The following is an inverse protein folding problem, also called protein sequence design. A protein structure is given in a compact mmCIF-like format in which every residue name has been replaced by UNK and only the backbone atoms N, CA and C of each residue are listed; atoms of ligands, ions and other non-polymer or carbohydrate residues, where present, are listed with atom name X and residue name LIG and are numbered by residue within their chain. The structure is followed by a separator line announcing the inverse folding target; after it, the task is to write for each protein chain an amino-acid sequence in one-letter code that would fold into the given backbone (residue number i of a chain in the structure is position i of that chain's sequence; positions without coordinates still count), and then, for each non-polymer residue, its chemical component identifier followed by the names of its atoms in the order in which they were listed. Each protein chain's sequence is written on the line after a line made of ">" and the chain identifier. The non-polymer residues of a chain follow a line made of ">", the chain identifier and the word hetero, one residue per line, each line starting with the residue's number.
data_IF_211211085364
#
_entry.id   IF_211211085364
#
_cell.length_a   1.000
_cell.length_b   1.000
_cell.length_c   1.000
_cell.angle_alpha   90.00
_cell.angle_beta   90.00
_cell.angle_gamma   90.00
#
_symmetry.space_group_name_H-M   'P 1'
#
loop_
_entity.id
_entity.type
_entity.pdbx_description
1 polymer ?
#
# COMPACT_ATOMS: atom_id res chain seq x y z
N UNK A 1 20.34 -1.29 5.80
CA UNK A 1 19.40 -2.17 5.15
C UNK A 1 20.71 -3.10 4.43
N UNK A 2 20.49 -4.11 4.06
CA UNK A 2 20.82 -5.31 3.46
C UNK A 2 21.60 -4.93 1.88
N UNK A 3 22.46 -5.95 1.40
CA UNK A 3 23.33 -5.43 0.44
C UNK A 3 22.04 -5.19 -0.74
N UNK A 4 20.80 -5.90 -0.96
CA UNK A 4 19.70 -5.59 -2.05
C UNK A 4 19.49 -4.10 -2.36
N UNK A 5 18.87 -3.67 -0.69
CA UNK A 5 18.60 -2.45 -0.32
C UNK A 5 19.32 -1.19 -0.63
N UNK A 6 20.88 -1.40 -0.42
CA UNK A 6 21.46 -0.66 -0.83
C UNK A 6 21.96 -0.49 -2.26
N UNK A 7 22.03 -1.71 -3.18
CA UNK A 7 21.94 -1.59 -4.65
C UNK A 7 20.72 -0.73 -5.41
N UNK A 8 19.68 -1.08 -4.67
CA UNK A 8 18.12 -0.49 -4.94
C UNK A 8 18.59 0.78 -4.80
N UNK A 9 18.59 1.32 -4.08
CA UNK A 9 19.13 2.97 -2.94
C UNK A 9 20.23 3.69 -4.29
N UNK A 10 20.86 3.12 -4.78
CA UNK A 10 21.92 3.43 -6.00
C UNK A 10 21.01 3.84 -7.33
N UNK A 11 20.66 2.72 -7.40
CA UNK A 11 19.41 2.90 -8.98
C UNK A 11 18.71 3.72 -8.65
N UNK A 12 17.69 3.60 -8.06
CA UNK A 12 16.61 4.99 -7.80
C UNK A 12 17.17 6.41 -7.60
N UNK A 13 17.95 6.25 -7.07
CA UNK A 13 18.84 7.60 -6.62
C UNK A 13 18.94 8.57 -8.16
N UNK A 14 19.51 7.38 -9.33
CA UNK A 14 19.50 7.81 -10.91
C UNK A 14 18.40 8.21 -11.65
N UNK A 15 17.12 7.24 -11.44
CA UNK A 15 16.20 7.46 -12.00
C UNK A 15 15.47 8.86 -11.51
N UNK A 16 14.40 9.53 -13.00
CA UNK A 16 13.82 10.61 -13.00
C UNK A 16 12.55 10.05 -12.10
N UNK A 17 12.30 9.85 -10.60
CA UNK A 17 11.15 9.96 -9.95
C UNK A 17 11.65 11.23 -8.40
N UNK A 18 10.79 11.10 -8.22
CA UNK A 18 10.75 11.97 -6.93
C UNK A 18 10.70 10.96 -5.73
N UNK A 19 12.26 10.11 -5.70
CA UNK A 19 12.45 9.46 -4.81
C UNK A 19 13.39 10.25 -3.44
N UNK A 20 12.36 9.98 -2.39
CA UNK A 20 12.90 10.56 -1.12
C UNK A 20 14.01 9.85 -0.17
N UNK A 21 14.20 8.64 -0.80
CA UNK A 21 14.74 7.62 0.14
C UNK A 21 14.36 7.06 1.05
N UNK A 22 15.70 5.79 1.79
CA UNK A 22 14.79 4.98 2.51
C UNK A 22 13.91 4.97 3.68
N UNK A 23 12.85 5.04 3.61
CA UNK A 23 12.19 4.50 5.27
C UNK A 23 12.37 3.82 6.39
N UNK A 24 11.83 4.01 7.31
CA UNK A 24 11.91 3.31 8.73
C UNK A 24 10.82 2.56 8.74
N UNK A 25 10.33 1.21 9.69
CA UNK A 25 8.68 1.24 9.38
C UNK A 25 7.74 2.01 10.04
N UNK A 26 7.94 2.83 11.18
CA UNK A 26 7.86 3.96 11.81
C UNK A 26 7.43 5.19 10.63
N UNK A 27 8.06 5.55 9.79
CA UNK A 27 7.54 6.20 8.72
C UNK A 27 6.18 5.58 7.74
N UNK A 28 5.89 4.58 7.91
CA UNK A 28 4.80 4.33 7.13
C UNK A 28 3.69 4.52 7.79
N UNK A 29 3.38 4.17 8.84
CA UNK A 29 1.92 4.93 9.41
C UNK A 29 2.07 6.51 9.72
N UNK A 30 3.39 7.01 9.81
CA UNK A 30 3.67 8.88 9.57
C UNK A 30 2.93 9.09 7.77
N UNK A 31 2.96 8.31 6.89
CA UNK A 31 3.24 8.71 5.79
C UNK A 31 3.75 9.64 5.26
N UNK A 32 4.96 8.97 5.64
CA UNK A 32 6.17 10.20 4.83
C UNK A 32 5.88 9.69 3.29
N UNK A 33 5.81 8.86 2.73
CA UNK A 33 5.72 8.63 1.25
C UNK A 33 4.28 7.85 1.03
N UNK A 34 4.15 8.50 -0.69
CA UNK A 34 3.20 8.33 -0.99
C UNK A 34 3.14 6.86 -1.33
N UNK A 35 4.47 6.20 -1.65
CA UNK A 35 4.47 4.82 -2.42
C UNK A 35 5.35 3.88 -1.71
N UNK A 36 5.89 3.08 -1.37
CA UNK A 36 6.56 2.66 -0.43
C UNK A 36 6.75 1.15 -1.16
N UNK A 37 7.94 1.11 -1.71
CA UNK A 37 8.21 -0.36 -2.54
C UNK A 37 9.32 -1.41 -1.79
N UNK A 38 9.10 -2.45 -1.16
CA UNK A 38 9.54 -3.43 -0.49
C UNK A 38 9.48 -4.75 -1.21
N UNK A 39 10.43 -6.07 -0.60
CA UNK A 39 10.28 -7.36 -1.37
C UNK A 39 8.59 -7.54 -0.58
N UNK A 40 8.36 -8.43 -1.36
CA UNK A 40 7.12 -9.04 -1.06
C UNK A 40 6.84 -10.11 0.57
N UNK A 41 7.85 -10.48 0.95
CA UNK A 41 8.42 -11.13 2.25
C UNK A 41 8.21 -9.86 3.47
N UNK A 42 8.94 -8.71 3.56
CA UNK A 42 8.48 -7.40 4.25
C UNK A 42 7.39 -6.98 4.62
N UNK A 43 6.83 -6.84 3.02
CA UNK A 43 5.54 -6.12 2.91
C UNK A 43 4.79 -7.00 3.40
N UNK A 44 4.66 -8.13 3.36
CA UNK A 44 3.47 -8.97 3.92
C UNK A 44 3.74 -9.08 5.28
N UNK A 45 5.06 -9.02 5.67
CA UNK A 45 5.23 -9.12 7.22
C UNK A 45 4.64 -8.20 8.16
N UNK A 46 5.02 -6.39 7.02
CA UNK A 46 4.85 -5.32 7.92
C UNK A 46 2.85 -5.14 7.58
N UNK A 47 2.59 -5.70 6.79
CA UNK A 47 1.11 -5.38 6.22
C UNK A 47 -0.08 -6.14 7.49
N UNK A 48 0.53 -7.34 8.02
CA UNK A 48 -0.10 -8.25 8.59
C UNK A 48 0.74 -8.15 10.18
N UNK A 49 1.69 -7.27 10.60
CA UNK A 49 1.82 -6.95 11.88
C UNK A 49 0.81 -5.35 11.84
N UNK A 50 0.70 -4.40 11.19
CA UNK A 50 -0.09 -3.48 11.27
C UNK A 50 -1.39 -3.94 11.39
N UNK A 51 -2.11 -4.89 10.83
CA UNK A 51 -3.53 -5.38 10.89
C UNK A 51 -3.76 -5.67 12.46
N UNK A 52 -2.72 -6.50 12.72
CA UNK A 52 -2.80 -7.21 13.84
C UNK A 52 -2.54 -6.41 15.30
N UNK A 53 -2.06 -5.51 15.29
CA UNK A 53 -2.02 -4.67 15.87
C UNK A 53 -3.23 -3.60 15.70
N UNK A 54 -3.36 -3.19 15.19
CA UNK A 54 -4.93 -2.36 14.76
C UNK A 54 -6.17 -2.82 15.46
N UNK A 55 -6.19 -4.31 15.02
CA UNK A 55 -7.09 -5.47 15.52
C UNK A 55 -6.76 -5.53 16.97
N UNK A 56 -6.14 -5.44 17.51
CA UNK A 56 -5.59 -5.66 19.20
C UNK A 56 -5.24 -4.41 19.98
N UNK A 57 -5.49 -3.11 19.19
CA UNK A 57 -5.68 -2.23 20.18
C UNK A 57 -6.94 -1.65 20.19
N UNK A 58 -7.78 -1.61 18.70
CA UNK A 58 -9.07 -1.61 19.05
C UNK A 58 -10.38 -2.51 19.81
N UNK A 59 -9.53 -3.58 19.86
CA UNK A 59 -10.26 -4.80 20.91
C UNK A 59 -9.99 -4.51 22.89
N UNK A 60 -8.38 -4.02 22.71
CA UNK A 60 -8.44 -2.95 24.30
C UNK A 60 -8.99 -2.19 24.54
N UNK A 61 -9.03 -0.88 23.67
CA UNK A 61 -9.83 0.08 23.78
C UNK A 61 -11.40 -0.23 24.03
N UNK A 62 -11.70 -1.29 23.36
CA UNK A 62 -13.38 -1.60 23.95
C UNK A 62 -13.41 -2.23 25.05
N UNK A 63 -12.38 -3.15 25.43
CA UNK A 63 -12.70 -3.85 26.77
C UNK A 63 -12.29 -2.89 28.18
N UNK A 64 -11.27 -1.47 27.85
CA UNK A 64 -11.39 -0.79 28.39
C UNK A 64 -12.22 0.00 28.48
N UNK A 65 -13.24 0.43 27.69
CA UNK A 65 -14.02 1.42 27.82
C UNK A 65 -15.47 0.94 28.52
N UNK A 66 -15.00 -0.72 27.98
CA UNK A 66 -16.60 -1.50 28.81
C UNK A 66 -16.63 -1.61 30.09
N UNK A 67 -15.10 -1.51 30.62
CA UNK A 67 -15.04 -1.93 32.00
C UNK A 67 -15.92 -1.34 33.33
N UNK A 68 -16.00 -0.28 32.80
CA UNK A 68 -16.56 0.83 33.74
C UNK A 68 -18.33 1.30 33.98
N UNK A 69 -18.70 2.02 34.46
CA UNK A 69 -20.16 2.44 34.10
C UNK A 69 -19.95 4.02 33.59
N UNK A 70 -18.88 4.74 33.67
CA UNK A 70 -18.15 5.60 33.12
C UNK A 70 -17.51 5.56 31.81
N UNK A 71 -16.99 4.73 31.42
CA UNK A 71 -16.48 3.87 30.21
C UNK A 71 -17.27 4.32 29.35
N UNK A 72 -18.55 3.19 30.12
CA UNK A 72 -19.90 2.72 28.63
C UNK A 72 -20.12 4.03 28.66
N UNK A 73 -20.84 4.93 29.28
CA UNK A 73 -21.37 5.83 28.74
C UNK A 73 -20.43 7.14 28.18
N UNK A 74 -18.98 6.91 28.51
CA UNK A 74 -18.07 7.72 27.36
C UNK A 74 -18.09 7.27 25.61
N UNK A 75 -17.83 5.58 25.80
CA UNK A 75 -18.35 5.43 24.93
C UNK A 75 -19.45 5.22 23.89
N UNK A 76 -20.31 5.08 24.51
CA UNK A 76 -21.66 5.65 23.70
C UNK A 76 -21.94 7.28 23.49
N UNK A 77 -21.34 8.13 24.13
CA UNK A 77 -20.88 9.62 23.51
C UNK A 77 -20.02 10.37 22.44
N UNK A 78 -18.97 8.42 22.23
CA UNK A 78 -17.89 9.20 20.78
C UNK A 78 -18.53 7.61 19.90
N UNK A 79 -19.68 7.29 20.08
CA UNK A 79 -19.42 6.03 18.86
C UNK A 79 -19.56 5.95 17.81
N UNK A 80 -19.90 7.28 16.98
CA UNK A 80 -19.46 7.53 15.75
C UNK A 80 -18.52 7.76 15.39
N UNK A 81 -17.70 8.62 16.32
CA UNK A 81 -16.38 8.82 16.02
C UNK A 81 -15.16 7.17 16.20
N UNK A 82 -15.51 6.76 16.84
CA UNK A 82 -14.70 5.09 17.02
C UNK A 82 -15.56 4.22 15.95
N UNK A 83 -16.69 4.36 15.32
CA UNK A 83 -17.34 3.90 14.00
C UNK A 83 -16.56 4.42 12.92
N UNK A 84 -16.04 5.30 12.51
CA UNK A 84 -15.05 6.20 11.75
C UNK A 84 -13.74 5.75 11.40
N UNK A 85 -13.03 5.71 13.01
CA UNK A 85 -11.47 5.10 13.29
C UNK A 85 -12.05 3.51 13.07
N UNK A 86 -12.58 2.74 13.12
CA UNK A 86 -12.57 1.23 12.76
C UNK A 86 -12.69 1.31 11.43
N UNK A 87 -13.42 2.00 10.67
CA UNK A 87 -14.23 1.91 8.80
C UNK A 87 -12.37 2.35 8.34
N UNK A 88 -11.82 3.59 9.03
CA UNK A 88 -10.19 3.92 8.54
C UNK A 88 -9.17 3.03 8.79
N UNK A 89 -9.46 1.47 9.94
CA UNK A 89 -8.46 0.47 10.23
C UNK A 89 -9.33 -0.41 9.32
N UNK A 90 -10.37 -0.90 8.39
CA UNK A 90 -10.80 -1.93 8.18
C UNK A 90 -10.24 -1.69 6.68
N UNK A 91 -10.04 -2.64 6.67
CA UNK A 91 -9.18 -2.89 4.70
C UNK A 91 -10.39 -3.47 4.06
N UNK A 92 -11.51 -4.46 4.64
CA UNK A 92 -13.27 -4.20 3.58
C UNK A 92 -13.32 -3.27 2.84
N UNK A 93 -12.72 -1.83 3.65
CA UNK A 93 -12.98 -0.63 2.71
C UNK A 93 -12.38 -0.27 1.50
N UNK A 94 -10.78 -1.08 0.95
CA UNK A 94 -10.20 -1.01 0.24
C UNK A 94 -10.13 -2.52 -0.72
N UNK A 95 -10.66 -2.72 -0.32
CA UNK A 95 -11.16 -4.19 -0.96
C UNK A 95 -10.15 -5.35 -1.43
N UNK A 96 -9.11 -4.86 -2.25
CA UNK A 96 -7.72 -5.99 -2.67
C UNK A 96 -7.17 -4.60 -3.28
N UNK A 97 -5.73 -5.65 -3.74
CA UNK A 97 -4.55 -4.87 -4.49
C UNK A 97 -4.42 -4.85 -5.63
N UNK A 98 -4.03 -4.46 -6.53
CA UNK A 98 -3.86 -4.68 -7.85
C UNK A 98 -2.66 -5.63 -7.98
N UNK A 99 -2.47 -6.19 -8.68
CA UNK A 99 -1.58 -7.14 -9.54
C UNK A 99 -0.74 -6.26 -10.66
N UNK A 100 0.35 -6.02 -10.27
CA UNK A 100 0.99 -4.99 -11.64
C UNK A 100 1.65 -6.44 -12.46
N UNK A 101 1.94 -5.75 -13.74
CA UNK A 101 2.95 -6.15 -13.95
C UNK A 101 2.42 -7.64 -14.98
N UNK A 102 1.15 -7.44 -15.32
CA UNK A 102 0.35 -8.50 -15.47
C UNK A 102 0.03 -8.05 -17.09
N UNK A 103 -0.85 -8.23 -18.15
CA UNK A 103 -1.66 -7.78 -19.54
C UNK A 103 -2.98 -7.55 -19.32
N UNK A 104 -3.26 -7.42 -18.16
CA UNK A 104 -5.06 -7.13 -17.46
C UNK A 104 -4.89 -6.66 -16.30
N UNK A 105 -6.40 -5.98 -16.29
CA UNK A 105 -7.06 -5.86 -14.62
C UNK A 105 -6.77 -7.03 -13.57
N UNK A 106 -5.96 -7.74 -12.63
CA UNK A 106 -6.01 -8.57 -11.63
C UNK A 106 -5.79 -7.99 -10.45
N UNK A 107 -7.26 -7.97 -9.86
CA UNK A 107 -7.25 -7.40 -8.31
C UNK A 107 -7.28 -8.54 -7.10
N UNK A 108 -6.26 -8.07 -6.37
CA UNK A 108 -6.22 -9.59 -5.21
C UNK A 108 -6.85 -9.26 -4.25
N UNK A 109 -7.89 -9.97 -3.54
CA UNK A 109 -9.01 -9.64 -2.67
C UNK A 109 -8.40 -10.47 -1.43
N UNK A 110 -8.52 -10.47 -0.35
CA UNK A 110 -7.80 -11.02 0.92
C UNK A 110 -8.91 -12.25 1.03
N UNK A 111 -8.20 -13.57 1.58
CA UNK A 111 -8.82 -14.86 2.02
C UNK A 111 -10.04 -14.72 2.67
N UNK A 112 -10.32 -14.04 3.75
CA UNK A 112 -11.25 -13.77 4.60
C UNK A 112 -12.44 -12.67 4.13
N UNK A 113 -12.07 -12.15 2.87
CA UNK A 113 -12.73 -11.04 2.50
C UNK A 113 -14.78 -11.21 2.86
N UNK A 114 -14.91 -10.12 2.65
CA UNK A 114 -16.81 -10.00 3.16
C UNK A 114 -17.39 -9.78 1.88
N UNK A 115 -18.50 -9.98 1.71
CA UNK A 115 -19.11 -9.20 0.51
C UNK A 115 -18.62 -7.54 0.20
N UNK A 116 -18.86 -6.62 1.04
CA UNK A 116 -18.00 -5.61 1.11
C UNK A 116 -16.66 -5.97 0.65
N UNK A 117 -15.76 -6.32 1.28
CA UNK A 117 -14.82 -6.05 0.40
C UNK A 117 -14.28 -7.07 -1.15
N UNK A 118 -15.35 -7.84 -1.43
CA UNK A 118 -14.93 -8.19 -2.90
C UNK A 118 -16.24 -7.19 -3.70
N UNK A 119 -17.33 -6.65 -3.16
CA UNK A 119 -17.64 -4.93 -4.05
C UNK A 119 -16.77 -4.60 -4.27
N UNK A 120 -15.79 -3.90 -3.08
CA UNK A 120 -15.05 -2.87 -3.10
C UNK A 120 -13.67 -3.24 -4.35
N UNK A 121 -13.40 -4.67 -4.49
CA UNK A 121 -12.34 -4.92 -5.19
C UNK A 121 -12.42 -4.84 -6.32
N UNK A 122 -14.27 -4.98 -6.84
CA UNK A 122 -14.70 -4.99 -8.37
C UNK A 122 -14.63 -3.64 -8.60
N UNK A 123 -14.94 -2.39 -7.91
CA UNK A 123 -14.94 -1.10 -8.00
C UNK A 123 -13.40 -1.18 -8.36
N UNK A 124 -11.87 -1.55 -7.67
CA UNK A 124 -11.21 -0.69 -7.89
C UNK A 124 -10.56 -1.57 -9.11
N UNK A 125 -10.85 -3.04 -9.61
CA UNK A 125 -10.81 -3.68 -10.93
C UNK A 125 -11.57 -2.46 -11.68
N UNK A 126 -12.83 -1.70 -11.94
CA UNK A 126 -13.40 -0.70 -12.79
C UNK A 126 -12.33 0.51 -13.11
N UNK A 127 -11.57 0.75 -11.77
CA UNK A 127 -11.29 2.24 -12.20
C UNK A 127 -9.81 1.54 -12.46
N UNK A 128 -9.24 0.52 -11.96
CA UNK A 128 -7.84 0.42 -13.22
C UNK A 128 -7.68 -0.02 -14.08
N UNK A 129 -8.95 -0.59 -14.86
CA UNK A 129 -9.11 -0.62 -15.86
C UNK A 129 -9.65 0.63 -16.82
N UNK A 130 -10.62 1.69 -16.02
CA UNK A 130 -10.80 3.18 -17.04
C UNK A 130 -9.23 4.42 -16.06
N UNK A 131 -8.57 3.90 -15.47
CA UNK A 131 -7.49 4.11 -15.52
C UNK A 131 -6.13 4.35 -16.74
N UNK A 132 -6.29 3.01 -17.72
CA UNK A 132 -5.08 2.72 -18.24
C UNK A 132 -4.28 2.55 -18.03
N UNK A 133 -4.18 1.52 -16.34
CA UNK A 133 -3.14 1.41 -15.69
C UNK A 133 -2.33 0.74 -16.51
N UNK A 134 -2.28 -0.56 -17.14
CA UNK A 134 -1.34 -1.29 -17.94
C UNK A 134 -0.89 -0.75 -19.19
N UNK A 135 -1.67 0.29 -19.85
CA UNK A 135 -1.14 1.08 -21.09
C UNK A 135 -0.15 2.00 -20.92
N UNK A 136 -0.34 2.72 -19.64
CA UNK A 136 0.72 3.66 -19.03
C UNK A 136 1.76 3.04 -18.69
N UNK A 137 2.38 2.22 -17.91
CA UNK A 137 3.33 0.95 -17.37
C UNK A 137 3.70 0.31 -18.64
N UNK A 138 3.06 0.21 -19.98
CA UNK A 138 3.82 -0.44 -20.99
C UNK A 138 4.05 0.83 -21.86
N UNK A 139 3.91 1.74 -21.68
CA UNK A 139 4.18 3.12 -22.58
C UNK A 139 5.72 3.65 -21.89
N UNK A 140 5.34 3.85 -20.40
CA UNK A 140 6.56 3.88 -19.15
C UNK A 140 7.98 2.59 -20.01
N UNK A 141 7.75 1.84 -19.87
CA UNK A 141 8.55 0.63 -20.02
C UNK A 141 9.56 0.63 -21.46
N UNK A 142 8.85 1.41 -22.01
CA UNK A 142 9.06 1.77 -24.16
C UNK A 142 9.87 2.28 -23.77
N UNK A 143 9.56 3.79 -23.66
CA UNK A 143 10.06 5.34 -23.45
C UNK A 143 11.72 4.55 -22.56
N UNK A 144 11.24 4.04 -21.99
CA UNK A 144 12.85 3.65 -20.66
C UNK A 144 13.44 3.23 -21.19
N UNK A 145 13.20 1.90 -22.76
CA UNK A 145 14.03 1.30 -23.39
C UNK A 145 14.86 2.07 -24.29
N UNK A 146 14.24 2.64 -24.48
CA UNK A 146 14.64 3.63 -25.62
C UNK A 146 15.45 4.88 -25.17
N UNK A 147 15.62 5.01 -24.32
CA UNK A 147 16.64 6.24 -23.40
C UNK A 147 17.80 5.31 -23.34
N UNK A 148 17.53 4.08 -22.41
CA UNK A 148 18.66 3.85 -22.36
C UNK A 148 19.37 3.10 -23.61
N UNK A 149 18.74 2.80 -24.36
CA UNK A 149 19.45 2.41 -25.88
C UNK A 149 20.26 3.30 -25.93
N UNK A 150 19.79 4.64 -26.46
CA UNK A 150 20.24 5.52 -26.82
C UNK A 150 21.73 5.56 -26.14
N UNK A 151 21.89 5.84 -24.86
CA UNK A 151 22.65 5.92 -23.79
C UNK A 151 24.45 5.07 -24.35
N UNK A 152 23.62 3.90 -24.59
CA UNK A 152 24.77 3.15 -24.60
C UNK A 152 25.29 3.35 -25.58
N UNK A 153 24.32 3.29 -26.97
CA UNK A 153 25.25 3.39 -28.24
C UNK A 153 26.20 5.06 -28.23
N UNK A 154 25.53 6.45 -27.51
CA UNK A 154 26.39 7.04 -27.20
C UNK A 154 27.72 7.01 -26.46
N UNK A 155 27.66 6.14 -25.70
CA UNK A 155 28.96 5.54 -25.12
C UNK A 155 30.26 5.12 -25.78
N UNK A 156 29.67 4.12 -26.73
CA UNK A 156 30.53 3.73 -27.53
C UNK A 156 31.09 4.53 -28.85
N UNK A 157 30.25 5.72 -28.70
CA UNK A 157 30.66 6.62 -29.94
C UNK A 157 31.88 7.38 -28.91
N UNK A 158 31.84 7.26 -27.99
CA UNK A 158 33.47 8.37 -27.22
C UNK A 158 34.26 7.53 -26.96
#
# INVERSE_FOLDING_TARGET
>A
GNELVKAAYEELKNMDLNFIGNIEGRDVIESKADVIVCDGFTGNIMLKTCEGVAMGMMKLMKETLMSSTKGKLGALLIKDDLRKLKSFLDYSEYGGAPFLGVKGGVIKAHGSSNAKAIKNAINQAIHFVEGNVVEDIETYLLERKETEKSKVENKIEE
#
